data_IF_480531750456
#
_entry.id   IF_480531750456
#
_cell.length_a   1.000
_cell.length_b   1.000
_cell.length_c   1.000
_cell.angle_alpha   90.00
_cell.angle_beta   90.00
_cell.angle_gamma   90.00
#
_symmetry.space_group_name_H-M   'P 1'
#
loop_
_entity.id
_entity.type
_entity.pdbx_description
1 polymer ?
#
# COMPACT_ATOMS: atom_id res chain seq x y z
N UNK A 1 13.34 33.04 -15.20
CA UNK A 1 13.25 31.62 -14.10
C UNK A 1 12.52 30.96 -14.75
N UNK A 2 12.77 29.52 -15.77
CA UNK A 2 11.12 28.99 -16.09
C UNK A 2 10.10 28.46 -15.25
N UNK A 3 9.15 28.65 -14.88
CA UNK A 3 8.23 28.70 -14.23
C UNK A 3 7.99 26.63 -14.39
N UNK A 4 7.60 25.87 -13.90
CA UNK A 4 7.85 24.73 -13.94
C UNK A 4 6.47 24.51 -13.57
N UNK A 5 5.24 24.21 -14.52
CA UNK A 5 4.02 23.95 -13.83
C UNK A 5 3.87 22.80 -12.71
N UNK A 6 2.64 23.49 -12.19
CA UNK A 6 2.68 21.85 -11.24
C UNK A 6 2.21 20.65 -11.03
N UNK A 7 1.52 20.59 -12.27
CA UNK A 7 1.55 19.50 -12.36
C UNK A 7 2.62 18.73 -12.29
N UNK A 8 3.11 19.16 -13.56
CA UNK A 8 4.42 18.10 -13.93
C UNK A 8 5.31 17.78 -12.57
N UNK A 9 5.33 18.78 -11.60
CA UNK A 9 5.50 18.90 -10.16
C UNK A 9 4.98 17.60 -9.18
N UNK A 10 4.01 17.35 -9.11
CA UNK A 10 3.46 16.76 -8.75
C UNK A 10 3.65 15.38 -9.36
N UNK A 11 3.37 15.29 -10.60
CA UNK A 11 3.63 13.75 -11.54
C UNK A 11 5.29 13.31 -10.94
N UNK A 12 6.21 14.53 -11.06
CA UNK A 12 7.62 14.18 -10.97
C UNK A 12 7.57 13.42 -9.23
N UNK A 13 7.43 14.15 -8.47
CA UNK A 13 7.10 13.81 -6.81
C UNK A 13 6.53 12.39 -6.43
N UNK A 14 5.40 11.91 -7.70
CA UNK A 14 4.71 10.88 -7.15
C UNK A 14 5.55 9.52 -7.87
N UNK A 15 6.09 9.93 -9.04
CA UNK A 15 7.34 9.48 -9.29
C UNK A 15 8.40 8.81 -8.71
N UNK A 16 8.92 9.73 -7.51
CA UNK A 16 9.90 9.19 -7.06
C UNK A 16 9.38 8.84 -5.97
N UNK A 17 8.29 8.86 -5.01
CA UNK A 17 7.61 7.77 -4.03
C UNK A 17 7.26 6.76 -4.38
N UNK A 18 7.03 6.79 -6.07
CA UNK A 18 6.88 5.04 -6.61
C UNK A 18 8.62 4.47 -6.49
N UNK A 19 9.46 5.07 -7.35
CA UNK A 19 10.62 4.58 -6.48
C UNK A 19 11.50 4.63 -5.33
N UNK A 20 10.68 4.79 -4.31
CA UNK A 20 10.97 4.55 -2.53
C UNK A 20 11.98 5.50 -2.20
N UNK A 21 11.53 6.58 -3.55
CA UNK A 21 12.45 7.89 -2.83
C UNK A 21 11.59 8.89 -2.22
N UNK A 22 11.32 8.86 -1.44
CA UNK A 22 10.15 9.31 -0.67
C UNK A 22 10.22 11.05 -0.09
N UNK A 23 11.75 10.97 0.38
CA UNK A 23 12.17 12.12 1.22
C UNK A 23 12.90 13.12 -0.07
N UNK A 24 12.91 12.77 -1.19
CA UNK A 24 13.38 13.42 -2.36
C UNK A 24 12.12 13.74 -2.84
N UNK A 25 10.90 12.99 -2.89
CA UNK A 25 9.63 13.46 -3.20
C UNK A 25 8.99 14.77 -2.33
N UNK A 26 9.09 14.66 -1.13
CA UNK A 26 8.96 15.82 -0.15
C UNK A 26 9.85 16.77 -0.25
N UNK A 27 10.89 16.78 -0.66
CA UNK A 27 11.91 17.81 -0.25
C UNK A 27 11.42 18.59 -2.44
N UNK A 28 11.33 17.85 -2.93
CA UNK A 28 10.83 18.19 -4.59
C UNK A 28 9.10 19.33 -4.04
N UNK A 29 8.42 18.87 -3.50
CA UNK A 29 7.23 19.59 -3.47
C UNK A 29 7.73 20.61 -2.62
N UNK A 30 8.84 20.60 -1.09
CA UNK A 30 8.57 21.50 -0.19
C UNK A 30 9.47 22.79 -1.16
N UNK A 31 10.28 22.59 -2.48
CA UNK A 31 10.57 23.71 -3.21
C UNK A 31 9.82 24.69 -3.93
N UNK A 32 8.38 24.32 -4.21
CA UNK A 32 7.37 24.52 -4.70
C UNK A 32 7.13 26.02 -3.62
N UNK A 33 6.68 26.99 -4.30
CA UNK A 33 5.84 28.45 -3.72
C UNK A 33 4.74 28.64 -4.58
N UNK A 34 3.58 28.90 -3.79
CA UNK A 34 2.58 29.08 -4.22
C UNK A 34 1.97 30.01 -3.57
N UNK A 35 0.98 30.78 -3.32
CA UNK A 35 -0.24 31.70 -2.90
C UNK A 35 -1.94 31.13 -3.13
N UNK A 36 -1.38 30.56 -4.26
CA UNK A 36 -2.76 29.94 -4.91
C UNK A 36 -3.65 28.99 -3.52
N UNK A 37 -4.68 28.55 -3.29
CA UNK A 37 -5.09 28.09 -2.38
C UNK A 37 -5.21 26.33 -2.75
N UNK A 38 -5.78 26.22 -4.17
CA UNK A 38 -6.17 25.08 -4.78
C UNK A 38 -4.78 24.34 -4.83
N UNK A 39 -3.71 25.11 -5.61
CA UNK A 39 -2.32 24.61 -5.45
C UNK A 39 -2.07 24.43 -4.44
N UNK A 40 -2.10 24.98 -3.16
CA UNK A 40 -1.40 24.58 -1.65
C UNK A 40 -2.48 23.24 -1.23
N UNK A 41 -3.85 23.15 -1.61
CA UNK A 41 -4.34 21.82 -0.86
C UNK A 41 -3.65 20.62 -2.18
N UNK A 42 -3.57 20.55 -3.70
CA UNK A 42 -3.43 19.69 -4.59
C UNK A 42 -1.37 19.26 -3.89
N UNK A 43 -0.75 20.47 -3.22
CA UNK A 43 0.40 20.44 -2.57
C UNK A 43 0.19 19.63 -1.53
N UNK A 44 -0.84 19.56 -0.73
CA UNK A 44 -0.62 19.14 0.39
C UNK A 44 -1.27 17.54 0.63
N UNK A 45 -2.06 17.14 -0.50
CA UNK A 45 -2.69 16.04 -1.19
C UNK A 45 -1.18 14.88 -1.52
N UNK A 46 -0.06 15.30 -2.04
CA UNK A 46 0.36 15.05 -2.48
C UNK A 46 1.66 14.42 -1.44
N UNK A 47 1.49 15.42 -0.66
CA UNK A 47 2.58 15.27 0.76
C UNK A 47 2.25 13.97 1.85
N UNK A 48 1.03 14.20 1.75
CA UNK A 48 0.15 13.17 2.97
C UNK A 48 0.25 11.80 2.27
N UNK A 49 0.02 11.91 0.84
CA UNK A 49 0.20 10.45 0.22
C UNK A 49 1.51 10.02 0.20
N UNK A 50 2.92 10.67 -0.22
CA UNK A 50 4.08 10.15 0.27
C UNK A 50 4.26 9.82 1.56
N UNK A 51 3.57 10.73 2.77
CA UNK A 51 4.10 10.35 3.78
C UNK A 51 3.42 9.16 4.55
N UNK A 52 2.03 8.99 4.03
CA UNK A 52 1.29 7.74 4.49
C UNK A 52 2.19 6.63 3.75
N UNK A 53 2.51 6.37 2.34
CA UNK A 53 3.05 5.72 2.12
C UNK A 53 4.39 4.94 1.89
N UNK A 54 5.64 6.03 2.48
CA UNK A 54 6.86 6.25 3.50
C UNK A 54 6.48 5.21 5.07
N UNK A 55 5.15 5.83 5.40
CA UNK A 55 4.68 5.26 7.22
C UNK A 55 4.80 3.45 6.67
N UNK A 56 3.83 3.23 5.44
CA UNK A 56 4.02 1.72 5.37
C UNK A 56 5.33 0.75 5.15
N UNK A 57 6.26 1.59 4.40
CA UNK A 57 7.55 1.22 3.63
C UNK A 57 8.51 1.10 5.20
N UNK A 58 8.22 2.18 5.48
CA UNK A 58 9.80 2.02 6.26
C UNK A 58 9.67 2.35 7.87
N UNK A 59 7.97 2.12 8.33
CA UNK A 59 7.48 1.88 9.65
C UNK A 59 7.96 3.34 10.05
N UNK A 60 7.74 4.46 9.10
CA UNK A 60 7.59 5.51 10.00
C UNK A 60 6.71 6.21 10.54
N UNK A 61 6.61 7.56 10.95
CA UNK A 61 5.34 8.25 11.48
C UNK A 61 5.17 9.38 11.05
N UNK A 62 5.55 9.85 9.73
CA UNK A 62 5.40 11.20 9.19
C UNK A 62 3.69 11.69 8.77
N UNK A 63 2.77 10.26 8.25
CA UNK A 63 1.43 10.81 7.77
C UNK A 63 0.55 11.57 8.37
N UNK A 64 1.01 11.43 9.46
CA UNK A 64 -0.28 12.03 10.99
C UNK A 64 -0.42 13.75 10.80
N UNK A 65 1.30 14.04 10.33
CA UNK A 65 1.78 15.35 10.43
C UNK A 65 1.17 16.40 8.87
N UNK A 66 1.68 15.49 8.04
CA UNK A 66 1.37 15.69 6.76
C UNK A 66 -0.11 15.74 6.21
N UNK A 67 -0.91 14.85 7.14
CA UNK A 67 -2.57 14.85 6.88
C UNK A 67 -3.10 16.28 7.62
N UNK A 68 -2.75 16.39 9.06
CA UNK A 68 -3.15 17.36 9.59
C UNK A 68 -2.58 18.66 8.65
N UNK A 69 -1.92 18.67 7.75
CA UNK A 69 -1.40 20.29 6.82
C UNK A 69 -2.70 20.06 5.84
N UNK A 70 -2.79 18.78 5.14
CA UNK A 70 -4.20 18.52 4.38
C UNK A 70 -5.46 19.15 5.10
N UNK A 71 -5.93 18.97 5.93
CA UNK A 71 -6.58 19.14 6.93
C UNK A 71 -6.86 20.46 7.15
N UNK A 72 -5.95 21.44 7.33
CA UNK A 72 -5.48 23.03 7.66
C UNK A 72 -6.27 23.98 6.10
N UNK A 73 -5.48 22.83 5.53
CA UNK A 73 -5.58 23.53 3.34
C UNK A 73 -6.81 23.31 3.40
N UNK A 74 -7.36 22.26 3.72
CA UNK A 74 -9.02 21.84 3.50
C UNK A 74 -9.80 22.94 3.99
N UNK A 75 -9.78 23.38 5.25
CA UNK A 75 -10.68 24.68 6.17
C UNK A 75 -10.42 26.30 5.26
N UNK A 76 -9.74 26.12 4.39
CA UNK A 76 -9.11 27.65 3.71
C UNK A 76 -9.70 27.11 2.14
N UNK A 77 -10.00 26.13 1.63
CA UNK A 77 -10.25 25.81 0.66
C UNK A 77 -10.64 24.60 0.32
N UNK A 78 -12.40 24.30 0.82
CA UNK A 78 -12.84 23.11 0.67
C UNK A 78 -12.91 22.39 -0.42
N UNK A 79 -13.04 21.08 -0.38
CA UNK A 79 -13.08 20.27 -1.68
C UNK A 79 -13.36 18.59 -1.13
N UNK A 80 -15.12 18.50 -1.34
CA UNK A 80 -15.00 16.93 -1.08
C UNK A 80 -14.29 15.88 -1.80
N UNK A 81 -13.88 15.57 -2.39
CA UNK A 81 -13.47 14.68 -3.38
C UNK A 81 -12.04 14.73 -2.66
N UNK A 82 -11.28 15.70 -2.52
CA UNK A 82 -10.39 15.80 -1.50
C UNK A 82 -10.54 15.44 -0.27
N UNK A 83 -11.57 15.95 0.48
CA UNK A 83 -12.25 15.50 2.20
C UNK A 83 -12.21 14.03 2.27
N UNK A 84 -12.69 13.48 0.88
CA UNK A 84 -12.76 11.62 0.94
C UNK A 84 -11.30 11.03 1.02
N UNK A 85 -10.30 11.45 -0.17
CA UNK A 85 -8.92 11.41 -0.30
C UNK A 85 -8.18 11.37 1.50
N UNK A 86 -8.72 12.38 2.22
CA UNK A 86 -7.94 12.30 3.32
C UNK A 86 -8.55 11.35 4.61
N UNK A 87 -9.90 11.23 3.81
CA UNK A 87 -10.59 10.08 5.04
C UNK A 87 -9.41 8.45 4.78
N UNK A 88 -9.47 8.64 3.75
CA UNK A 88 -9.00 7.14 3.02
C UNK A 88 -7.66 6.97 3.45
N UNK A 89 -6.79 8.45 3.24
CA UNK A 89 -5.52 8.14 4.00
C UNK A 89 -5.36 7.60 5.10
N UNK A 90 -6.24 8.32 5.91
CA UNK A 90 -6.39 8.15 7.46
C UNK A 90 -7.05 6.49 7.83
N UNK A 91 -7.30 5.88 6.75
CA UNK A 91 -7.56 4.53 6.88
C UNK A 91 -6.71 3.35 6.60
N UNK A 92 -5.63 4.11 6.07
CA UNK A 92 -4.35 3.49 5.48
C UNK A 92 -3.71 3.21 6.37
N UNK A 93 -3.41 4.47 7.01
CA UNK A 93 -2.01 4.70 8.23
C UNK A 93 -2.68 4.02 9.29
N UNK A 94 -3.72 4.09 9.71
CA UNK A 94 -3.97 3.25 11.26
C UNK A 94 -4.60 1.38 10.89
N UNK A 95 -4.80 1.77 9.74
CA UNK A 95 -4.54 -0.16 8.85
C UNK A 95 -3.61 -0.55 8.98
N UNK A 96 -2.31 -0.17 8.51
CA UNK A 96 -0.72 0.28 8.72
C UNK A 96 -0.29 -0.37 9.85
N UNK A 97 -0.65 0.49 10.65
CA UNK A 97 -0.19 0.73 12.70
C UNK A 97 -1.49 -0.88 12.98
N UNK A 98 -2.51 -1.24 12.78
CA UNK A 98 -2.99 -2.31 13.06
C UNK A 98 -2.57 -3.47 12.81
N UNK A 99 -2.03 -3.63 11.36
CA UNK A 99 -1.27 -4.64 10.65
C UNK A 99 0.14 -5.10 11.28
N UNK A 100 1.06 -3.95 11.88
CA UNK A 100 2.40 -4.01 12.44
C UNK A 100 1.78 -4.53 13.94
N UNK A 101 1.19 -3.76 14.59
CA UNK A 101 0.77 -4.29 15.83
C UNK A 101 0.72 -5.39 15.99
N UNK A 102 0.02 -6.34 15.53
CA UNK A 102 0.02 -7.90 15.68
C UNK A 102 1.01 -8.48 15.19
N UNK A 103 1.96 -8.55 14.25
CA UNK A 103 3.35 -8.82 13.72
C UNK A 103 4.58 -8.90 15.49
N UNK A 104 4.07 -7.30 15.47
CA UNK A 104 4.97 -7.50 16.85
C UNK A 104 4.53 -8.49 18.01
N UNK A 105 2.84 -8.66 18.65
CA UNK A 105 2.59 -8.95 19.38
C UNK A 105 2.48 -10.96 18.96
N UNK A 106 2.60 -11.38 17.78
CA UNK A 106 3.25 -12.46 17.43
C UNK A 106 4.13 -13.17 17.54
N UNK A 107 5.18 -12.21 17.61
CA UNK A 107 6.74 -11.99 17.78
C UNK A 107 6.68 -12.33 19.34
N UNK A 108 6.04 -11.84 20.16
CA UNK A 108 6.98 -11.33 21.60
C UNK A 108 6.15 -12.41 22.96
N UNK A 109 4.87 -12.43 22.78
CA UNK A 109 4.46 -13.65 23.76
C UNK A 109 3.12 -14.35 23.96
N UNK A 110 2.49 -15.23 24.88
CA UNK A 110 1.36 -15.92 25.27
C UNK A 110 0.59 -15.56 26.25
N UNK A 111 -0.06 -14.36 25.78
CA UNK A 111 -0.72 -14.27 26.74
C UNK A 111 -1.93 -13.28 26.31
N UNK A 112 -3.02 -14.55 25.38
CA UNK A 112 -3.98 -13.95 24.60
C UNK A 112 -5.23 -13.15 24.62
N UNK A 113 -6.11 -13.46 25.82
CA UNK A 113 -7.15 -12.99 26.23
C UNK A 113 -7.48 -11.67 25.81
N UNK A 114 -6.97 -10.79 27.03
CA UNK A 114 -7.19 -9.52 26.74
C UNK A 114 -6.73 -8.74 25.07
N UNK A 115 -5.84 -8.90 24.86
CA UNK A 115 -4.94 -8.10 23.45
C UNK A 115 -5.70 -7.97 22.33
N UNK A 116 -6.66 -9.79 22.40
CA UNK A 116 -7.10 -9.85 21.15
C UNK A 116 -9.27 -9.31 20.96
N UNK A 117 -9.25 -9.04 21.77
CA UNK A 117 -10.67 -8.37 21.95
C UNK A 117 -10.50 -6.84 21.60
N UNK A 118 -9.86 -6.05 21.66
CA UNK A 118 -9.36 -4.75 21.99
C UNK A 118 -8.57 -5.14 20.34
N UNK A 119 -7.92 -5.52 19.73
CA UNK A 119 -7.39 -5.99 18.86
C UNK A 119 -8.65 -6.31 17.72
N UNK A 120 -9.61 -6.93 17.71
CA UNK A 120 -10.60 -7.26 17.10
C UNK A 120 -11.49 -5.83 17.00
N UNK A 121 -11.71 -5.36 18.02
CA UNK A 121 -12.74 -4.33 17.57
C UNK A 121 -12.07 -3.19 16.89
N UNK A 122 -10.71 -2.86 16.70
CA UNK A 122 -10.02 -2.10 15.69
C UNK A 122 -10.06 -2.61 14.15
N UNK A 123 -10.03 -4.06 14.30
CA UNK A 123 -10.51 -4.37 13.33
C UNK A 123 -11.53 -4.21 12.36
N UNK A 124 -12.44 -4.35 13.23
CA UNK A 124 -13.95 -4.67 12.68
C UNK A 124 -14.53 -2.89 12.51
N UNK A 125 -13.78 -1.89 13.21
CA UNK A 125 -14.40 -0.96 12.99
C UNK A 125 -13.31 0.17 11.36
N UNK A 126 -12.27 -0.39 11.12
CA UNK A 126 -11.32 -0.20 9.89
C UNK A 126 -12.04 -0.80 9.16
N UNK A 127 -12.37 -2.04 8.64
CA UNK A 127 -13.52 -2.95 7.94
C UNK A 127 -14.68 -2.25 7.46
N UNK A 128 -15.48 -1.22 8.29
CA UNK A 128 -17.14 -0.70 8.53
C UNK A 128 -16.33 0.72 8.12
N UNK A 129 -15.46 0.98 8.16
CA UNK A 129 -15.09 2.29 8.21
C UNK A 129 -14.44 2.22 6.35
N UNK A 130 -13.45 1.08 6.12
CA UNK A 130 -13.16 1.32 4.41
C UNK A 130 -14.55 0.65 3.78
N UNK A 131 -15.60 0.00 4.39
CA UNK A 131 -16.93 -0.31 3.76
C UNK A 131 -18.04 1.25 3.36
N UNK A 132 -17.19 1.86 4.28
CA UNK A 132 -18.03 3.70 4.50
C UNK A 132 -17.74 4.23 3.52
N UNK A 133 -16.54 3.95 2.88
CA UNK A 133 -15.42 5.05 2.11
C UNK A 133 -15.38 4.44 0.64
N UNK A 134 -15.69 2.87 0.52
CA UNK A 134 -16.17 2.47 -0.83
C UNK A 134 -17.77 2.84 -1.19
N UNK A 135 -18.30 3.12 -0.50
CA UNK A 135 -20.21 3.36 -0.89
C UNK A 135 -20.07 4.73 -0.84
N UNK A 136 -19.14 5.68 -0.36
CA UNK A 136 -18.98 7.10 -0.71
C UNK A 136 -18.21 7.86 -1.48
N UNK A 137 -17.12 6.92 -1.90
CA UNK A 137 -16.37 7.17 -2.84
C UNK A 137 -16.46 8.08 -4.02
N UNK A 138 -16.54 8.89 -4.42
CA UNK A 138 -16.51 10.31 -5.46
C UNK A 138 -16.50 9.81 -6.88
N UNK A 139 -15.57 8.61 -6.58
CA UNK A 139 -15.42 7.98 -8.22
C UNK A 139 -15.36 6.66 -8.68
N UNK A 140 -15.07 5.67 -9.38
CA UNK A 140 -14.82 4.29 -9.25
C UNK A 140 -13.67 3.75 -9.13
N UNK A 141 -12.67 4.38 -9.50
CA UNK A 141 -10.97 4.41 -9.06
C UNK A 141 -11.01 4.24 -7.78
N UNK A 142 -11.72 5.35 -7.21
CA UNK A 142 -11.53 5.58 -5.41
C UNK A 142 -12.28 3.88 -4.71
N UNK A 143 -13.18 3.59 -5.60
CA UNK A 143 -14.19 2.91 -5.05
C UNK A 143 -13.15 1.39 -4.99
N UNK A 144 -12.75 1.83 -6.42
CA UNK A 144 -11.60 -0.01 -6.47
C UNK A 144 -10.71 0.26 -5.17
N UNK A 145 -10.07 0.74 -4.89
CA UNK A 145 -9.28 1.44 -3.77
C UNK A 145 -9.40 0.76 -2.56
N UNK A 146 -11.25 1.50 -1.92
CA UNK A 146 -11.25 0.99 -0.83
C UNK A 146 -11.76 -0.53 -0.84
N UNK A 147 -12.18 -0.71 -1.92
CA UNK A 147 -12.52 -2.01 -2.16
C UNK A 147 -11.37 -3.40 -1.19
N UNK A 148 -10.24 -2.75 -2.21
CA UNK A 148 -8.98 -3.40 -2.26
C UNK A 148 -8.56 -3.10 -0.26
N UNK A 149 -8.91 -2.19 0.06
CA UNK A 149 -8.84 -1.78 1.45
C UNK A 149 -9.39 -2.88 2.01
N UNK A 150 -10.18 -3.27 1.78
CA UNK A 150 -11.33 -3.76 2.34
C UNK A 150 -10.77 -5.45 2.60
N UNK A 151 -10.74 -5.63 1.51
CA UNK A 151 -9.50 -7.12 1.16
C UNK A 151 -8.78 -7.24 2.04
N UNK A 152 -8.01 -6.27 2.24
CA UNK A 152 -6.79 -6.54 3.56
C UNK A 152 -7.43 -6.35 4.55
N UNK A 153 -7.93 -6.17 5.10
CA UNK A 153 -8.34 -6.25 6.53
C UNK A 153 -9.30 -7.63 6.53
N UNK A 154 -9.85 -7.93 6.05
CA UNK A 154 -10.39 -9.19 5.99
C UNK A 154 -9.55 -10.52 5.87
N UNK A 155 -8.20 -10.18 5.04
CA UNK A 155 -7.29 -11.25 5.32
C UNK A 155 -6.59 -11.08 6.28
N UNK A 156 -5.90 -9.92 6.66
CA UNK A 156 -5.15 -9.52 7.20
C UNK A 156 -4.98 -9.41 8.73
N UNK A 157 -6.76 -8.72 9.45
CA UNK A 157 -6.91 -8.43 10.46
C UNK A 157 -8.35 -9.30 11.05
N UNK A 158 -9.13 -9.82 9.98
CA UNK A 158 -10.51 -10.44 10.12
C UNK A 158 -10.49 -12.23 10.11
N UNK A 159 -8.98 -12.32 9.81
CA UNK A 159 -9.31 -13.81 9.22
C UNK A 159 -9.88 -14.21 8.43
N UNK A 160 -11.16 -13.44 7.29
CA UNK A 160 -12.17 -13.58 6.61
C UNK A 160 -11.88 -13.87 5.20
N UNK A 161 -11.52 -15.26 4.93
CA UNK A 161 -10.89 -15.06 3.53
C UNK A 161 -11.48 -15.80 2.20
N UNK A 162 -12.84 -15.75 2.41
CA UNK A 162 -13.78 -15.57 1.43
C UNK A 162 -14.35 -13.96 1.08
N UNK A 163 -14.48 -13.09 1.75
CA UNK A 163 -14.68 -11.74 2.30
C UNK A 163 -13.34 -11.07 1.38
N UNK A 164 -12.04 -11.61 1.76
CA UNK A 164 -11.20 -11.20 1.29
C UNK A 164 -11.26 -11.34 -0.15
N UNK A 165 -11.20 -12.50 -0.45
CA UNK A 165 -11.52 -13.06 -2.10
C UNK A 165 -12.22 -12.23 -2.89
N UNK A 166 -14.04 -11.54 -2.48
CA UNK A 166 -14.94 -11.21 -3.07
C UNK A 166 -14.31 -9.70 -3.33
N UNK A 167 -13.83 -9.25 -2.41
CA UNK A 167 -13.44 -7.84 -2.22
C UNK A 167 -11.95 -7.70 -2.91
N UNK A 168 -11.08 -8.07 -3.46
CA UNK A 168 -9.97 -8.65 -4.07
C UNK A 168 -10.29 -8.41 -5.69
N UNK A 169 -11.90 -9.76 -5.46
CA UNK A 169 -12.08 -9.63 -7.24
C UNK A 169 -12.74 -8.41 -7.23
N UNK A 170 -13.42 -7.97 -6.60
CA UNK A 170 -14.01 -6.37 -6.94
C UNK A 170 -13.09 -5.39 -7.66
N UNK A 171 -11.83 -5.38 -6.55
CA UNK A 171 -11.22 -4.45 -7.03
C UNK A 171 -10.03 -4.57 -8.33
N UNK A 172 -9.93 -5.61 -8.29
CA UNK A 172 -9.79 -6.30 -10.08
C UNK A 172 -10.04 -5.73 -10.94
N UNK A 173 -11.56 -6.29 -11.19
CA UNK A 173 -12.79 -5.74 -12.02
C UNK A 173 -12.94 -4.24 -12.04
N UNK A 174 -13.07 -3.44 -10.91
CA UNK A 174 -12.97 -1.97 -11.30
C UNK A 174 -11.35 -1.82 -11.41
N UNK A 175 -10.18 -2.26 -11.03
CA UNK A 175 -9.54 -1.64 -12.06
C UNK A 175 -9.08 -2.28 -13.22
N UNK A 176 -9.37 -3.50 -14.05
CA UNK A 176 -9.62 -3.72 -15.46
C UNK A 176 -10.52 -2.79 -16.39
N UNK A 177 -11.37 -2.28 -15.36
CA UNK A 177 -12.29 -1.02 -15.91
C UNK A 177 -11.88 0.19 -16.21
N UNK A 178 -11.20 0.61 -15.21
CA UNK A 178 -10.45 1.89 -15.36
C UNK A 178 -9.30 2.20 -15.62
N UNK A 179 -8.80 1.24 -16.10
CA UNK A 179 -7.27 1.39 -16.33
C UNK A 179 -6.37 1.63 -15.17
N UNK A 180 -6.62 1.11 -14.30
CA UNK A 180 -5.51 1.26 -12.92
C UNK A 180 -4.58 0.05 -12.81
N UNK A 181 -3.84 0.16 -13.75
CA UNK A 181 -2.64 -0.41 -13.52
C UNK A 181 -2.26 -0.83 -12.18
N UNK A 182 -2.24 0.12 -11.38
CA UNK A 182 -1.62 0.18 -9.65
C UNK A 182 -2.64 -0.56 -8.78
N UNK A 183 -3.99 -0.38 -9.11
CA UNK A 183 -4.73 -1.59 -8.55
C UNK A 183 -4.92 -2.87 -8.63
N UNK A 184 -4.72 -2.87 -9.96
CA UNK A 184 -4.82 -4.39 -10.69
C UNK A 184 -3.67 -5.34 -9.80
N UNK A 185 -2.44 -4.35 -9.98
CA UNK A 185 -1.07 -4.68 -9.46
C UNK A 185 -1.45 -5.25 -8.06
N UNK A 186 -2.01 -4.25 -7.04
CA UNK A 186 -2.65 -4.99 -5.75
C UNK A 186 -3.71 -6.44 -6.07
N UNK A 187 -4.35 -6.04 -6.07
CA UNK A 187 -5.28 -7.29 -6.31
C UNK A 187 -4.53 -8.37 -6.93
N UNK A 188 -3.77 -8.54 -7.79
CA UNK A 188 -3.89 -9.83 -8.44
C UNK A 188 -2.63 -10.38 -7.29
N UNK A 189 -1.67 -9.72 -6.45
CA UNK A 189 -0.98 -10.26 -5.53
C UNK A 189 -1.49 -10.97 -4.63
N UNK A 190 -2.78 -10.38 -3.96
CA UNK A 190 -3.53 -11.00 -3.01
C UNK A 190 -3.93 -11.90 -3.32
N UNK A 191 -4.95 -12.40 -4.89
CA UNK A 191 -5.23 -13.12 -5.17
C UNK A 191 -4.31 -14.49 -5.81
N UNK A 192 -3.46 -13.85 -6.03
CA UNK A 192 -2.36 -15.09 -6.28
C UNK A 192 -2.13 -15.76 -5.11
N UNK A 193 -1.67 -15.10 -3.67
CA UNK A 193 -1.57 -15.56 -1.89
C UNK A 193 -2.72 -16.73 -1.67
N UNK A 194 -4.16 -16.30 -2.51
CA UNK A 194 -4.82 -17.27 -2.26
C UNK A 194 -4.83 -18.75 -3.05
N UNK A 195 -4.74 -18.26 -4.36
CA UNK A 195 -4.06 -19.36 -5.15
C UNK A 195 -2.93 -20.21 -4.57
N UNK A 196 -2.28 -19.63 -3.89
CA UNK A 196 -0.96 -20.27 -3.61
C UNK A 196 -1.38 -21.13 -2.11
N UNK A 197 -2.18 -20.41 -1.58
CA UNK A 197 -2.85 -21.40 -0.46
C UNK A 197 -3.83 -22.56 -0.74
N UNK A 198 -4.48 -22.35 -1.96
CA UNK A 198 -5.55 -23.31 -2.27
C UNK A 198 -4.60 -24.53 -3.18
N UNK A 199 -3.24 -24.13 -3.04
CA UNK A 199 -2.50 -25.34 -3.77
C UNK A 199 -2.35 -25.31 -5.52
N UNK A 200 -2.87 -24.14 -6.15
CA UNK A 200 -2.58 -23.77 -7.11
C UNK A 200 -1.54 -23.17 -7.78
N UNK A 201 -0.44 -23.99 -8.30
CA UNK A 201 0.68 -22.91 -8.04
C UNK A 201 0.69 -22.71 -9.24
N UNK A 202 -0.33 -22.97 -10.35
CA UNK A 202 -0.16 -22.21 -11.83
C UNK A 202 -0.94 -20.65 -11.75
N UNK A 203 -2.02 -21.15 -11.00
CA UNK A 203 -2.73 -19.53 -10.88
C UNK A 203 -1.84 -18.42 -10.62
N UNK A 204 -1.40 -19.68 -9.03
CA UNK A 204 -0.52 -18.50 -8.27
C UNK A 204 0.67 -17.81 -9.17
N UNK A 205 1.31 -18.26 -9.98
CA UNK A 205 2.01 -18.26 -10.94
C UNK A 205 2.22 -16.81 -11.51
N UNK A 206 0.93 -17.18 -12.13
CA UNK A 206 0.23 -16.45 -13.25
C UNK A 206 -0.09 -14.89 -13.08
N UNK A 207 -0.63 -14.74 -11.16
CA UNK A 207 -0.87 -14.05 -10.55
C UNK A 207 -0.06 -12.86 -10.14
N UNK A 208 1.14 -13.44 -9.75
CA UNK A 208 2.05 -12.92 -9.22
C UNK A 208 3.44 -12.15 -10.11
N UNK A 209 3.16 -13.03 -11.30
CA UNK A 209 3.99 -12.68 -12.75
C UNK A 209 3.84 -11.26 -12.80
N UNK A 210 2.32 -11.66 -13.34
CA UNK A 210 1.37 -10.13 -13.96
C UNK A 210 1.37 -9.16 -13.17
N UNK A 211 1.14 -9.20 -11.63
CA UNK A 211 1.38 -7.99 -10.40
C UNK A 211 2.97 -7.46 -10.48
N UNK A 212 3.99 -8.58 -10.76
CA UNK A 212 5.50 -7.90 -10.67
C UNK A 212 5.36 -7.20 -12.17
N UNK A 213 4.86 -7.55 -13.13
CA UNK A 213 5.22 -6.83 -14.75
C UNK A 213 4.25 -5.36 -14.70
N UNK A 214 3.63 -5.42 -14.22
CA UNK A 214 2.09 -4.14 -13.46
C UNK A 214 2.83 -2.97 -12.66
N UNK A 215 3.89 -3.26 -11.44
CA UNK A 215 4.54 -2.60 -10.90
C UNK A 215 5.92 -2.33 -11.43
N UNK A 216 6.40 -2.67 -12.07
CA UNK A 216 7.47 -2.34 -13.17
C UNK A 216 7.31 -1.70 -14.18
N UNK A 217 5.92 -1.37 -14.58
CA UNK A 217 5.77 -0.74 -16.01
C UNK A 217 5.47 0.68 -14.96
N UNK A 218 4.53 0.45 -14.05
CA UNK A 218 4.01 1.94 -13.36
C UNK A 218 5.55 2.52 -12.10
N UNK A 219 6.16 1.87 -12.10
CA UNK A 219 7.57 2.13 -11.48
C UNK A 219 7.77 1.86 -9.93
N UNK A 220 6.73 0.75 -9.20
CA UNK A 220 6.36 0.67 -8.14
C UNK A 220 7.84 -0.07 -7.27
N UNK A 221 8.80 0.15 -6.90
CA UNK A 221 9.93 -0.34 -6.68
C UNK A 221 9.80 -1.20 -5.28
N UNK A 222 9.31 -0.45 -4.22
CA UNK A 222 8.96 -1.33 -3.06
C UNK A 222 8.34 -2.47 -3.38
N UNK A 223 6.94 -2.24 -4.17
CA UNK A 223 6.31 -3.41 -4.59
C UNK A 223 6.33 -4.59 -5.46
N UNK A 224 7.68 -4.27 -6.26
CA UNK A 224 8.11 -4.83 -6.93
C UNK A 224 9.33 -5.99 -6.41
N UNK A 225 10.01 -5.36 -5.15
CA UNK A 225 10.59 -6.25 -4.28
C UNK A 225 9.91 -7.18 -3.46
N UNK A 226 8.26 -6.59 -2.92
CA UNK A 226 7.86 -7.13 -2.20
C UNK A 226 6.87 -8.65 -3.02
N UNK A 227 7.03 -8.30 -4.16
CA UNK A 227 6.65 -9.47 -5.32
C UNK A 227 7.33 -10.36 -5.70
N UNK A 228 8.80 -10.08 -5.70
CA UNK A 228 10.07 -10.89 -5.88
C UNK A 228 10.02 -12.25 -4.93
N UNK A 229 10.44 -11.05 -3.30
CA UNK A 229 10.18 -12.06 -2.32
C UNK A 229 9.35 -13.32 -2.58
N UNK A 230 7.89 -13.03 -2.86
CA UNK A 230 6.91 -13.70 -2.94
C UNK A 230 7.09 -15.31 -4.15
N UNK A 231 7.77 -14.29 -5.11
CA UNK A 231 8.38 -15.42 -6.23
C UNK A 231 9.24 -16.26 -5.79
N UNK A 232 10.59 -15.98 -4.68
CA UNK A 232 11.28 -16.59 -4.40
C UNK A 232 10.99 -17.65 -3.59
N UNK A 233 9.72 -17.45 -2.53
CA UNK A 233 8.40 -18.52 -1.93
C UNK A 233 8.49 -19.56 -2.80
N UNK A 234 7.54 -19.27 -4.26
CA UNK A 234 7.42 -20.09 -4.93
C UNK A 234 8.06 -21.06 -5.45
N UNK A 235 9.40 -20.02 -5.81
CA UNK A 235 10.62 -21.25 -6.89
C UNK A 235 11.57 -22.04 -5.05
N UNK A 236 10.89 -21.68 -4.07
CA UNK A 236 11.07 -22.99 -3.17
C UNK A 236 10.17 -23.87 -3.17
N UNK A 237 9.50 -23.44 -3.17
CA UNK A 237 8.00 -24.69 -3.16
C UNK A 237 8.14 -25.34 -4.03
N UNK A 238 8.71 -25.10 -5.18
CA UNK A 238 9.16 -26.16 -6.53
C UNK A 238 10.28 -26.82 -6.44
N UNK A 239 11.28 -26.82 -5.71
CA UNK A 239 12.38 -27.11 -5.30
C UNK A 239 13.41 -26.58 -6.26
N UNK A 240 13.27 -25.17 -6.49
CA UNK A 240 14.11 -24.48 -7.04
C UNK A 240 15.01 -23.81 -6.20
N UNK A 241 15.98 -24.18 -5.54
CA UNK A 241 16.47 -23.39 -4.25
C UNK A 241 17.63 -22.71 -4.65
N UNK A 242 18.42 -22.55 -5.90
CA UNK A 242 19.21 -21.64 -6.10
C UNK A 242 19.20 -20.34 -6.40
N UNK A 243 17.70 -20.55 -7.47
CA UNK A 243 16.92 -19.65 -8.00
C UNK A 243 15.82 -18.82 -6.96
N UNK A 244 15.71 -19.40 -5.51
CA UNK A 244 14.93 -18.65 -4.50
C UNK A 244 15.85 -18.23 -4.03
N UNK A 245 17.10 -18.69 -3.75
CA UNK A 245 18.16 -18.23 -2.67
C UNK A 245 18.39 -16.60 -3.56
N UNK A 246 18.79 -16.77 -4.82
CA UNK A 246 19.26 -15.31 -5.64
C UNK A 246 17.94 -14.80 -5.60
N UNK A 247 17.21 -14.86 -5.98
CA UNK A 247 15.82 -14.27 -5.69
C UNK A 247 16.28 -13.23 -4.07
N UNK A 248 15.53 -13.79 -3.26
CA UNK A 248 15.87 -13.55 -1.57
C UNK A 248 17.12 -12.64 -1.68
N UNK A 249 17.91 -13.13 -2.02
CA UNK A 249 19.48 -12.44 -1.76
C UNK A 249 19.01 -10.87 -2.74
N UNK A 250 18.62 -11.07 -3.87
CA UNK A 250 18.99 -9.79 -4.19
C UNK A 250 17.70 -8.37 -3.41
N UNK A 251 16.53 -9.23 -3.36
CA UNK A 251 15.64 -8.55 -2.53
C UNK A 251 16.09 -8.18 -1.08
N UNK A 252 17.21 -8.69 -0.24
CA UNK A 252 17.24 -8.49 0.45
C UNK A 252 18.10 -7.63 0.82
N UNK A 253 19.49 -7.21 -0.31
CA UNK A 253 19.91 -6.03 -0.39
C UNK A 253 19.11 -5.10 -0.77
N UNK A 254 18.50 -4.98 -1.56
CA UNK A 254 17.74 -3.53 -1.78
C UNK A 254 16.72 -3.08 -0.72
N UNK A 255 16.00 -4.00 -0.16
CA UNK A 255 15.34 -3.91 1.28
C UNK A 255 16.14 -3.21 2.32
N UNK A 256 17.30 -3.75 2.06
CA UNK A 256 18.26 -2.84 3.40
C UNK A 256 18.63 -1.93 3.13
N UNK A 257 19.16 -1.59 2.00
CA UNK A 257 19.36 0.06 0.93
C UNK A 257 18.48 0.66 0.89
N UNK A 258 16.72 0.57 0.78
CA UNK A 258 15.69 1.50 1.07
C UNK A 258 15.17 1.52 2.38
N UNK A 259 16.03 0.84 3.42
CA UNK A 259 15.60 0.91 4.83
C UNK A 259 13.77 0.16 4.99
N UNK A 260 13.80 -0.95 4.48
CA UNK A 260 12.83 -1.49 4.86
C UNK A 260 13.09 -2.97 5.45
N UNK A 261 12.49 -2.61 6.90
CA UNK A 261 12.40 -3.59 7.81
C UNK A 261 12.02 -5.06 7.67
N UNK A 262 10.94 -4.91 7.48
CA UNK A 262 9.92 -6.65 7.08
C UNK A 262 10.35 -7.25 6.10
N UNK A 263 10.72 -6.24 5.05
CA UNK A 263 11.31 -7.17 3.31
C UNK A 263 12.40 -7.83 4.19
N UNK A 264 13.57 -7.07 4.55
CA UNK A 264 14.65 -7.64 5.29
C UNK A 264 14.38 -9.04 6.02
N UNK A 265 13.53 -8.73 6.84
CA UNK A 265 13.26 -9.82 7.77
C UNK A 265 12.60 -11.17 6.92
N UNK A 266 11.86 -10.87 6.01
CA UNK A 266 11.16 -11.84 5.41
C UNK A 266 11.39 -12.63 4.83
N UNK A 267 12.95 -11.94 3.98
CA UNK A 267 14.22 -12.75 3.16
C UNK A 267 15.05 -13.26 3.70
N UNK A 268 15.28 -12.97 4.97
CA UNK A 268 16.25 -13.19 5.84
C UNK A 268 16.59 -14.76 6.19
N UNK A 269 15.34 -15.21 5.95
CA UNK A 269 14.92 -16.89 5.80
C UNK A 269 15.01 -17.62 4.61
N UNK A 270 14.93 -17.20 3.77
CA UNK A 270 14.91 -17.70 2.27
C UNK A 270 16.34 -17.89 1.10
N UNK A 271 17.16 -16.93 2.52
CA UNK A 271 18.90 -16.52 1.89
C UNK A 271 20.09 -18.20 1.72
#
# INVERSE_FOLDING_TARGET
MTEIALPEVLDAAAGLSRAARWDDATRLLDAVRTHDPADLVALAVARATIAVDQDLFQQTDHGPAAMAKLEQALQEAPDPAVGWDLEFLRLRKDYATELFSRSAVDAEQSDGERAEGSGMAAAERLAEWAERLQATAPSEDRAGHAAFYRGVMADNLLAAPADALSNYTTALAIAERCGDEFLESLALRHLGDHAHTAGDLKLTRAHWERSTELRQRTGHLSGVLAQQALLAVLAQAEGEREAAAALAGEVHRWATQLGLPWLTQQTAALR
#
